data_IF_901392770056
#
_entry.id   IF_901392770056
#
_cell.length_a   1.000
_cell.length_b   1.000
_cell.length_c   1.000
_cell.angle_alpha   90.00
_cell.angle_beta   90.00
_cell.angle_gamma   90.00
#
_symmetry.space_group_name_H-M   'P 1'
#
loop_
_entity.id
_entity.type
_entity.pdbx_description
1 polymer ?
#
# COMPACT_ATOMS: atom_id res chain seq x y z
N UNK A 1 -6.13 -72.51 0.11
CA UNK A 1 -5.94 -70.86 0.32
C UNK A 1 -5.78 -69.86 -0.73
N UNK A 2 -6.95 -68.89 -0.75
CA UNK A 2 -6.61 -68.15 -2.25
C UNK A 2 -6.40 -66.67 -1.03
N UNK A 3 -5.21 -65.77 -1.64
CA UNK A 3 -4.92 -64.95 -0.81
C UNK A 3 -5.09 -63.85 -2.22
N UNK A 4 -6.22 -62.87 -2.05
CA UNK A 4 -6.43 -62.04 -2.89
C UNK A 4 -5.66 -60.69 -2.43
N UNK A 5 -5.10 -59.54 -3.47
CA UNK A 5 -4.01 -58.87 -2.82
C UNK A 5 -4.63 -57.76 -3.55
N UNK A 6 -5.28 -56.54 -2.78
CA UNK A 6 -5.64 -55.44 -3.41
C UNK A 6 -4.97 -54.32 -3.22
N UNK A 7 -4.42 -54.06 -4.54
CA UNK A 7 -3.60 -52.41 -4.56
C UNK A 7 -4.76 -51.67 -5.21
N UNK A 8 -4.51 -50.50 -3.93
CA UNK A 8 -4.90 -48.84 -4.81
C UNK A 8 -4.23 -48.20 -5.20
N UNK A 9 -4.25 -48.00 -6.26
CA UNK A 9 -4.19 -47.36 -7.20
C UNK A 9 -4.04 -45.24 -6.66
N UNK A 10 -2.95 -44.80 -6.27
CA UNK A 10 -2.90 -43.43 -6.36
C UNK A 10 -3.49 -42.73 -6.72
N UNK A 11 -4.74 -41.94 -6.76
CA UNK A 11 -5.27 -40.98 -7.27
C UNK A 11 -4.42 -39.92 -8.63
N UNK A 12 -4.76 -39.66 -9.79
CA UNK A 12 -3.77 -39.25 -10.37
C UNK A 12 -3.83 -37.48 -10.10
N UNK A 13 -2.73 -36.62 -9.39
CA UNK A 13 -2.23 -35.23 -9.14
C UNK A 13 -2.28 -34.44 -10.19
N UNK A 14 -2.61 -34.76 -11.75
CA UNK A 14 -1.97 -34.02 -12.76
C UNK A 14 -3.12 -33.10 -12.97
N UNK A 15 -4.27 -33.60 -12.91
CA UNK A 15 -5.32 -32.03 -13.09
C UNK A 15 -5.46 -30.98 -11.68
N UNK A 16 -5.00 -31.24 -10.80
CA UNK A 16 -5.12 -30.39 -9.81
C UNK A 16 -3.54 -29.35 -9.85
N UNK A 17 -2.73 -30.12 -10.07
CA UNK A 17 -1.60 -29.55 -10.73
C UNK A 17 -1.56 -28.59 -11.70
N UNK A 18 -2.24 -28.83 -12.53
CA UNK A 18 -3.01 -28.45 -13.61
C UNK A 18 -3.77 -26.79 -13.68
N UNK A 19 -4.92 -27.01 -12.50
CA UNK A 19 -5.66 -25.52 -12.05
C UNK A 19 -4.42 -24.92 -10.97
N UNK A 20 -3.81 -25.23 -10.70
CA UNK A 20 -2.73 -24.94 -9.29
C UNK A 20 -1.86 -23.66 -10.64
N UNK A 21 -0.97 -24.51 -11.29
CA UNK A 21 -0.84 -23.70 -12.15
C UNK A 21 -1.26 -22.84 -13.05
N UNK A 22 -2.00 -22.77 -13.77
CA UNK A 22 -3.15 -22.08 -14.81
C UNK A 22 -3.66 -20.92 -13.58
N UNK A 23 -4.12 -20.80 -12.56
CA UNK A 23 -4.39 -19.98 -11.42
C UNK A 23 -2.98 -19.16 -11.25
N UNK A 24 -1.76 -19.52 -11.02
CA UNK A 24 -0.90 -19.31 -10.24
C UNK A 24 -0.32 -18.44 -11.37
N UNK A 25 -0.61 -18.49 -12.88
CA UNK A 25 -0.13 -17.83 -14.36
C UNK A 25 -0.89 -17.11 -14.49
N UNK A 26 -2.08 -16.97 -14.19
CA UNK A 26 -3.52 -16.17 -14.04
C UNK A 26 -2.86 -14.64 -13.33
N UNK A 27 -2.85 -15.25 -11.70
CA UNK A 27 -2.38 -14.41 -10.84
C UNK A 27 -1.37 -13.01 -11.00
N UNK A 28 0.07 -14.12 -11.58
CA UNK A 28 1.28 -13.44 -12.36
C UNK A 28 1.02 -12.38 -13.56
N UNK A 29 -0.04 -12.76 -14.18
CA UNK A 29 0.30 -12.62 -15.74
C UNK A 29 -0.95 -10.90 -15.88
N UNK A 30 -1.91 -11.29 -15.56
CA UNK A 30 -3.03 -10.62 -14.93
C UNK A 30 -3.33 -9.74 -14.04
N UNK A 31 -2.95 -10.31 -13.11
CA UNK A 31 -3.44 -9.45 -11.68
C UNK A 31 -2.65 -8.55 -10.58
N UNK A 32 -1.21 -9.63 -10.81
CA UNK A 32 -0.63 -8.53 -9.81
C UNK A 32 0.33 -8.00 -10.26
N UNK A 33 0.79 -6.53 -10.12
CA UNK A 33 1.89 -5.89 -10.26
C UNK A 33 2.91 -6.23 -11.06
N UNK A 34 3.68 -5.66 -12.23
CA UNK A 34 4.56 -6.03 -12.91
C UNK A 34 6.07 -5.45 -12.06
N UNK A 35 6.64 -6.03 -11.23
CA UNK A 35 7.87 -6.03 -10.39
C UNK A 35 8.37 -4.58 -11.32
N UNK A 36 8.88 -4.60 -12.46
CA UNK A 36 10.05 -3.71 -13.28
C UNK A 36 8.83 -1.87 -12.98
N UNK A 37 7.23 -1.90 -12.91
CA UNK A 37 6.56 -0.81 -12.76
C UNK A 37 6.74 -0.46 -11.44
N UNK A 38 6.58 -1.42 -10.61
CA UNK A 38 6.66 -1.20 -9.14
C UNK A 38 8.39 -0.66 -8.77
N UNK A 39 9.68 -0.53 -9.49
CA UNK A 39 10.38 0.07 -9.13
C UNK A 39 10.32 1.69 -9.77
N UNK A 40 9.70 2.28 -10.51
CA UNK A 40 9.59 3.53 -11.18
C UNK A 40 8.12 4.10 -10.43
N UNK A 41 7.38 3.27 -10.00
CA UNK A 41 6.20 3.58 -9.58
C UNK A 41 6.71 4.15 -7.79
N UNK A 42 7.74 3.59 -7.30
CA UNK A 42 8.23 3.92 -6.11
C UNK A 42 9.13 5.46 -6.29
N UNK A 43 10.14 5.22 -7.20
CA UNK A 43 10.96 6.52 -7.71
C UNK A 43 9.92 7.82 -7.61
N UNK A 44 8.80 7.34 -8.80
CA UNK A 44 8.20 8.82 -8.72
C UNK A 44 7.69 8.86 -8.04
N UNK A 45 6.83 8.72 -6.87
CA UNK A 45 6.56 9.00 -5.32
C UNK A 45 7.51 9.52 -4.93
N UNK A 46 8.74 8.82 -4.32
CA UNK A 46 10.00 9.38 -3.84
C UNK A 46 10.34 10.81 -4.19
N UNK A 47 10.41 11.15 -5.93
CA UNK A 47 10.66 12.34 -6.18
C UNK A 47 9.71 13.05 -6.39
N UNK A 48 8.59 12.98 -6.19
CA UNK A 48 7.78 13.86 -5.74
C UNK A 48 7.06 14.89 -4.16
N UNK A 49 7.99 13.56 -3.14
CA UNK A 49 7.86 13.43 -1.88
C UNK A 49 9.28 14.65 -1.87
N UNK A 50 10.29 14.30 -2.45
CA UNK A 50 11.58 15.33 -2.45
C UNK A 50 10.99 16.76 -2.76
N UNK A 51 10.69 16.67 -3.84
CA UNK A 51 10.02 18.04 -4.68
C UNK A 51 8.97 18.76 -3.06
N UNK A 52 8.28 17.94 -2.79
CA UNK A 52 6.82 18.77 -1.68
C UNK A 52 8.18 19.31 -0.68
N UNK A 53 8.44 18.10 -0.32
CA UNK A 53 9.83 18.76 1.27
C UNK A 53 10.50 19.69 1.21
N UNK A 54 11.20 20.37 -0.49
CA UNK A 54 12.22 21.73 -0.65
C UNK A 54 11.20 22.60 -0.74
N UNK A 55 9.78 22.47 -0.87
CA UNK A 55 8.92 23.63 -0.58
C UNK A 55 9.36 24.93 0.36
N UNK A 56 9.20 24.22 2.00
CA UNK A 56 9.55 24.96 2.62
C UNK A 56 10.86 25.75 3.28
N UNK A 57 11.56 25.16 1.80
CA UNK A 57 13.38 26.39 2.02
C UNK A 57 13.24 27.28 1.02
N UNK A 58 11.96 27.38 0.08
CA UNK A 58 12.33 28.50 -0.56
C UNK A 58 10.72 29.33 -0.96
N UNK A 59 9.96 28.99 0.05
CA UNK A 59 8.19 29.72 0.28
C UNK A 59 7.81 29.94 1.59
N UNK A 60 7.92 30.64 2.04
CA UNK A 60 7.92 31.21 3.19
C UNK A 60 6.67 31.34 3.99
N UNK A 61 5.55 31.15 2.89
CA UNK A 61 4.02 30.53 2.84
C UNK A 61 3.70 29.17 2.91
N UNK A 62 4.43 28.25 2.54
CA UNK A 62 4.40 27.18 2.22
C UNK A 62 4.74 26.42 4.10
N UNK A 63 3.71 25.41 4.75
CA UNK A 63 2.94 24.89 5.56
C UNK A 63 5.08 24.12 6.10
N UNK A 64 5.68 24.37 7.13
CA UNK A 64 6.51 23.61 7.60
C UNK A 64 6.02 21.86 7.61
N UNK A 65 6.80 21.07 6.99
CA UNK A 65 6.63 19.44 7.09
C UNK A 65 7.02 19.15 8.69
N UNK A 66 5.86 18.17 9.23
CA UNK A 66 6.08 17.55 10.08
C UNK A 66 7.25 16.29 9.85
N UNK A 67 8.36 16.35 9.95
CA UNK A 67 9.49 14.98 9.88
C UNK A 67 9.40 14.22 10.68
N UNK A 68 8.90 14.09 12.59
CA UNK A 68 8.10 13.10 13.20
C UNK A 68 7.54 12.15 12.18
N UNK A 69 6.65 12.44 11.44
CA UNK A 69 5.50 11.21 10.87
C UNK A 69 5.30 11.58 9.40
N UNK A 70 6.19 11.64 8.37
CA UNK A 70 6.07 12.51 6.94
C UNK A 70 6.06 11.38 6.04
N UNK A 71 5.28 11.29 4.95
CA UNK A 71 5.73 10.11 3.73
C UNK A 71 4.74 8.91 4.40
N UNK A 72 3.81 8.89 4.85
CA UNK A 72 2.99 7.76 5.61
C UNK A 72 2.49 7.37 4.31
N UNK A 73 2.78 6.10 3.78
CA UNK A 73 2.78 4.98 3.34
C UNK A 73 0.65 4.15 3.41
N UNK A 74 0.35 4.51 2.30
CA UNK A 74 -1.13 4.52 2.79
C UNK A 74 -1.80 3.38 1.37
N UNK A 75 -2.72 3.07 1.43
CA UNK A 75 -3.65 2.26 -0.12
C UNK A 75 -3.26 0.91 -0.33
N UNK A 76 -3.75 0.56 -0.97
CA UNK A 76 -3.10 -0.82 -1.78
C UNK A 76 -2.21 -1.26 -2.03
N UNK A 77 -1.22 -0.46 -2.80
CA UNK A 77 0.05 -0.06 -3.03
C UNK A 77 0.83 -0.19 -1.49
N UNK A 78 0.99 0.04 -0.85
CA UNK A 78 2.06 0.26 0.53
C UNK A 78 1.51 -1.18 0.89
N UNK A 79 0.51 -1.36 0.72
CA UNK A 79 -0.13 -3.15 1.33
C UNK A 79 -0.09 -4.20 0.15
N UNK A 80 1.20 -3.93 -0.38
CA UNK A 80 1.06 -5.21 -1.97
C UNK A 80 -0.32 -5.67 -2.39
N UNK A 81 -1.33 -5.34 -2.44
CA UNK A 81 -3.03 -5.60 -2.71
C UNK A 81 -3.18 -5.38 -3.90
N UNK A 82 -2.51 -4.09 -4.66
CA UNK A 82 -2.46 -2.97 -5.49
C UNK A 82 -2.95 -4.36 -6.89
N UNK A 83 -3.72 -4.11 -7.71
CA UNK A 83 -3.53 -4.68 -9.18
C UNK A 83 -3.21 -4.24 -10.13
N UNK A 84 -3.09 -4.63 -11.17
CA UNK A 84 -2.47 -4.05 -12.58
C UNK A 84 -4.03 -3.82 -13.74
N UNK A 85 -4.25 -2.64 -13.88
CA UNK A 85 -2.95 -1.64 -14.29
C UNK A 85 -2.66 -0.64 -12.76
N UNK A 86 -1.37 -0.11 -12.63
CA UNK A 86 -1.07 0.50 -11.92
C UNK A 86 -1.46 1.99 -12.05
N UNK A 87 -2.60 2.59 -11.14
CA UNK A 87 -3.56 3.74 -11.27
C UNK A 87 -2.83 5.02 -10.87
N UNK A 88 -3.02 4.51 -9.39
CA UNK A 88 -2.54 5.70 -7.99
C UNK A 88 -1.64 5.05 -7.27
N UNK A 89 -1.11 6.35 -6.17
CA UNK A 89 -0.62 5.36 -5.25
C UNK A 89 -0.81 6.73 -4.11
N UNK A 90 -1.19 5.95 -3.28
CA UNK A 90 -2.12 6.75 -2.05
C UNK A 90 -0.53 7.10 -0.98
N UNK A 91 -0.30 7.81 -0.34
CA UNK A 91 0.38 8.10 0.48
C UNK A 91 0.16 9.96 1.51
N UNK A 92 0.35 10.38 2.29
CA UNK A 92 0.32 11.47 3.06
C UNK A 92 1.31 12.33 3.55
N UNK A 93 1.35 13.53 2.97
CA UNK A 93 2.38 14.39 3.08
C UNK A 93 1.92 15.17 4.78
N UNK A 94 2.74 15.25 5.98
CA UNK A 94 1.80 15.67 6.73
C UNK A 94 2.81 16.71 7.23
N UNK A 95 2.04 18.12 7.51
CA UNK A 95 2.65 19.37 8.04
C UNK A 95 2.53 19.39 9.81
N UNK A 96 2.80 20.64 9.76
CA UNK A 96 3.20 21.13 11.18
C UNK A 96 1.89 21.82 11.28
N UNK A 97 1.30 22.10 12.82
CA UNK A 97 0.09 22.48 13.44
C UNK A 97 0.40 23.78 13.44
N UNK A 98 1.40 24.36 13.03
CA UNK A 98 2.41 25.69 13.21
C UNK A 98 1.31 26.47 14.44
N UNK A 99 1.76 25.42 16.00
CA UNK A 99 1.14 25.87 17.06
C UNK A 99 0.21 26.08 17.70
N UNK A 100 -0.89 25.12 16.67
CA UNK A 100 -2.05 25.20 16.63
C UNK A 100 -2.95 23.59 17.58
N UNK A 101 -3.41 24.05 18.27
CA UNK A 101 -3.84 22.82 19.39
C UNK A 101 -5.86 22.70 19.14
N UNK A 102 -5.58 21.03 19.62
CA UNK A 102 -7.17 20.62 19.58
C UNK A 102 -7.48 19.93 21.06
N UNK A 103 -8.50 20.62 21.53
CA UNK A 103 -9.27 20.24 22.83
C UNK A 103 -10.64 18.50 21.74
N UNK A 104 -10.29 17.48 22.53
CA UNK A 104 -11.33 16.61 22.29
C UNK A 104 -12.49 16.75 23.96
N UNK A 105 -13.72 17.10 23.44
CA UNK A 105 -14.56 16.69 24.51
C UNK A 105 -15.44 15.17 24.43
N UNK A 106 -15.09 14.39 25.42
CA UNK A 106 -15.55 12.93 25.14
C UNK A 106 -17.05 12.52 25.55
N UNK A 107 -17.69 13.97 25.95
CA UNK A 107 -19.45 13.34 26.12
C UNK A 107 -20.24 13.41 24.76
N UNK A 108 -19.86 14.48 23.91
CA UNK A 108 -20.42 14.73 22.37
C UNK A 108 -19.19 14.38 21.43
N UNK A 109 -17.95 13.81 21.54
CA UNK A 109 -17.30 13.41 20.63
C UNK A 109 -16.73 14.70 19.33
N UNK A 110 -16.92 16.26 19.58
CA UNK A 110 -16.85 17.35 19.44
C UNK A 110 -15.13 17.56 19.62
N UNK A 111 -14.64 17.74 18.73
CA UNK A 111 -12.94 18.43 18.23
C UNK A 111 -13.24 19.83 17.76
N UNK A 112 -12.22 20.22 18.83
CA UNK A 112 -12.08 22.31 18.48
C UNK A 112 -11.02 22.35 18.20
N UNK A 113 -10.45 22.75 17.14
CA UNK A 113 -8.97 23.40 16.85
C UNK A 113 -8.70 24.58 17.17
N UNK A 114 -8.11 25.23 17.64
CA UNK A 114 -7.57 26.51 18.08
C UNK A 114 -6.20 26.61 17.27
N UNK A 115 -6.47 27.94 16.62
CA UNK A 115 -5.26 28.37 15.73
C UNK A 115 -4.53 29.41 16.06
N UNK A 116 -3.22 29.33 16.86
CA UNK A 116 -3.04 30.69 17.30
C UNK A 116 -2.77 32.08 16.28
N UNK A 117 -3.18 33.34 16.47
CA UNK A 117 -3.08 34.53 15.74
C UNK A 117 -1.35 34.52 14.78
#
# INVERSE_FOLDING_TARGET
>A
MNIVIIYFKKGDNSVAKSIFTSISDFSKNCVDLDSTRLGTARSSRNWLVEKIEKFENNDEYFPEIYTKENNVQMGSFARKTKIRPLDDIDFIIVFTGNGSTYNTTFNNGEITISVPE
#
